data_IF_729104069498
#
_entry.id   IF_729104069498
#
_cell.length_a   1.000
_cell.length_b   1.000
_cell.length_c   1.000
_cell.angle_alpha   90.00
_cell.angle_beta   90.00
_cell.angle_gamma   90.00
#
_symmetry.space_group_name_H-M   'P 1'
#
loop_
_entity.id
_entity.type
_entity.pdbx_description
1 polymer ?
#
# COMPACT_ATOMS: atom_id res chain seq x y z
N UNK A 1 -7.54 7.31 -1.66
CA UNK A 1 -8.01 7.05 0.28
C UNK A 1 -8.29 5.58 0.29
N UNK A 2 -7.85 5.44 1.27
CA UNK A 2 -8.04 3.68 1.79
C UNK A 2 -8.43 3.79 3.33
N UNK A 3 -9.44 2.42 4.01
CA UNK A 3 -9.28 2.63 5.42
C UNK A 3 -8.58 1.48 5.89
N UNK A 4 -7.75 1.74 6.71
CA UNK A 4 -7.06 1.03 7.60
C UNK A 4 -7.52 0.57 8.90
N UNK A 5 -7.18 -0.75 9.41
CA UNK A 5 -7.29 -1.26 10.59
C UNK A 5 -7.03 -1.23 11.56
N UNK A 6 -5.26 -0.64 11.32
CA UNK A 6 -4.30 -0.45 12.45
C UNK A 6 -3.29 0.19 11.74
N UNK A 7 -3.26 1.50 12.43
CA UNK A 7 -2.36 2.20 12.02
C UNK A 7 -0.81 2.00 12.12
N UNK A 8 -0.39 1.41 13.05
CA UNK A 8 0.93 0.78 13.48
C UNK A 8 1.47 0.40 12.41
N UNK A 9 0.28 -0.88 11.81
CA UNK A 9 0.97 -1.66 11.37
C UNK A 9 0.89 -1.31 9.74
N UNK A 10 0.19 -0.16 9.41
CA UNK A 10 -0.39 0.07 7.73
C UNK A 10 1.18 1.54 8.07
N UNK A 11 1.42 1.99 8.97
CA UNK A 11 2.65 2.90 8.53
C UNK A 11 3.63 2.23 8.03
N UNK A 12 4.13 0.94 8.89
CA UNK A 12 5.11 0.29 9.20
C UNK A 12 5.31 -0.58 7.70
N UNK A 13 4.62 -1.04 7.34
CA UNK A 13 4.30 -1.25 5.98
C UNK A 13 4.66 -0.58 4.93
N UNK A 14 3.80 0.51 4.51
CA UNK A 14 4.23 1.72 3.55
C UNK A 14 5.82 2.49 4.00
N UNK A 15 5.97 2.52 5.01
CA UNK A 15 7.15 3.52 5.26
C UNK A 15 8.77 2.61 5.31
N UNK A 16 8.64 1.39 5.75
CA UNK A 16 9.39 0.45 5.69
C UNK A 16 9.52 -0.48 5.11
N UNK A 17 8.65 -1.07 4.28
CA UNK A 17 8.20 -2.02 3.20
C UNK A 17 8.74 -1.31 2.23
N UNK A 18 7.68 -0.44 1.82
CA UNK A 18 7.22 0.20 0.67
C UNK A 18 8.11 1.92 0.39
N UNK A 19 8.81 2.34 1.56
CA UNK A 19 9.50 3.29 1.12
C UNK A 19 9.01 4.85 1.17
N UNK A 20 7.59 4.47 1.59
CA UNK A 20 6.50 5.64 1.45
C UNK A 20 7.70 6.73 2.75
N UNK A 21 6.93 8.17 2.54
CA UNK A 21 7.43 9.07 4.13
C UNK A 21 5.93 9.80 4.28
N UNK A 22 5.83 9.36 5.74
CA UNK A 22 4.52 10.12 6.34
C UNK A 22 4.86 11.50 6.06
N UNK A 23 3.83 11.93 5.04
CA UNK A 23 3.74 13.44 4.80
C UNK A 23 3.14 15.00 5.41
N UNK A 24 2.41 13.46 5.89
CA UNK A 24 0.74 14.80 7.04
C UNK A 24 -0.10 13.97 7.88
N UNK A 25 -0.07 14.51 8.77
CA UNK A 25 -1.63 13.78 9.73
C UNK A 25 -2.15 14.43 10.45
N UNK A 26 -3.60 14.02 10.11
CA UNK A 26 -5.12 14.89 10.61
C UNK A 26 -6.00 14.04 11.92
N UNK A 27 -5.48 14.93 12.93
CA UNK A 27 -6.38 13.97 14.22
C UNK A 27 -7.64 14.66 14.08
N UNK A 28 -8.76 13.92 14.51
CA UNK A 28 -10.12 14.32 14.68
C UNK A 28 -10.29 13.55 15.41
N UNK A 29 -11.53 13.51 15.93
CA UNK A 29 -12.24 12.73 17.79
C UNK A 29 -12.77 11.62 16.95
N UNK A 30 -13.11 10.79 16.30
CA UNK A 30 -13.00 9.50 15.70
C UNK A 30 -12.69 8.82 14.59
N UNK A 31 -11.29 9.60 13.71
CA UNK A 31 -10.53 9.07 13.06
C UNK A 31 -9.38 9.50 12.92
N UNK A 32 -8.11 9.50 12.02
CA UNK A 32 -7.34 10.22 12.38
C UNK A 32 -7.19 9.41 10.48
N UNK A 33 -6.36 10.78 9.90
CA UNK A 33 -5.68 10.53 8.63
C UNK A 33 -4.42 10.39 8.40
N UNK A 34 -3.93 10.11 7.88
CA UNK A 34 -2.20 9.33 7.44
C UNK A 34 -2.51 10.00 5.84
N UNK A 35 -1.19 10.79 5.49
CA UNK A 35 -1.15 11.23 3.91
C UNK A 35 0.41 10.48 3.76
N UNK A 36 0.29 9.45 2.79
CA UNK A 36 2.00 8.97 2.74
C UNK A 36 2.32 9.14 1.49
N UNK A 37 3.50 9.56 0.74
CA UNK A 37 4.20 9.53 -0.85
C UNK A 37 5.22 9.73 -0.84
N UNK A 38 5.86 9.35 -1.63
CA UNK A 38 7.34 9.81 -2.16
C UNK A 38 7.71 10.95 -2.35
N UNK A 39 8.92 11.51 -1.71
CA UNK A 39 9.69 12.43 -1.87
C UNK A 39 10.54 12.79 -3.27
N UNK A 40 9.50 13.02 -3.88
CA UNK A 40 9.71 12.97 -5.77
C UNK A 40 9.60 14.43 -6.04
N UNK A 41 8.66 15.32 -5.62
CA UNK A 41 8.60 16.60 -5.78
C UNK A 41 9.52 17.66 -4.76
N UNK A 42 10.18 17.47 -4.21
CA UNK A 42 10.73 18.01 -2.85
C UNK A 42 9.92 18.56 -1.70
N UNK A 43 10.57 19.79 -0.92
CA UNK A 43 9.42 20.41 -0.02
C UNK A 43 8.32 21.02 -0.75
N UNK A 44 7.15 20.44 -1.25
CA UNK A 44 6.10 21.27 -1.44
C UNK A 44 5.38 20.65 0.03
N UNK A 45 3.89 21.86 -0.01
CA UNK A 45 3.16 20.98 0.64
C UNK A 45 1.88 19.64 0.11
N UNK A 46 1.31 19.45 1.01
CA UNK A 46 0.40 18.50 0.86
C UNK A 46 -0.43 18.75 -0.20
N UNK A 47 -1.07 19.82 -0.33
CA UNK A 47 -1.83 19.82 -1.46
C UNK A 47 -1.41 20.31 -2.50
N UNK A 48 -0.34 20.18 -2.91
CA UNK A 48 0.23 20.43 -4.21
C UNK A 48 1.12 18.80 -4.84
N UNK A 49 0.88 18.24 -3.68
CA UNK A 49 1.68 16.77 -4.50
C UNK A 49 1.08 16.01 -5.23
N UNK A 50 1.26 15.20 -5.98
CA UNK A 50 0.52 14.38 -6.80
C UNK A 50 0.42 12.81 -5.97
N UNK A 51 -0.33 12.06 -6.43
CA UNK A 51 -0.06 10.57 -6.25
C UNK A 51 0.04 10.43 -4.49
N UNK A 52 -0.71 10.98 -3.59
CA UNK A 52 -0.65 10.88 -2.04
C UNK A 52 -1.52 9.89 -2.00
N UNK A 53 -1.45 8.88 -1.41
CA UNK A 53 -1.69 7.99 -0.62
C UNK A 53 -2.43 8.66 1.23
N UNK A 54 -4.06 8.93 1.07
CA UNK A 54 -4.98 9.03 2.63
C UNK A 54 -5.14 7.56 2.60
N UNK A 55 -4.45 7.03 3.81
CA UNK A 55 -5.04 6.44 4.79
C UNK A 55 -5.97 6.85 6.14
N UNK A 56 -7.04 6.20 6.58
CA UNK A 56 -8.04 6.48 7.30
C UNK A 56 -7.74 5.51 8.46
N UNK A 57 -7.88 5.97 9.77
CA UNK A 57 -7.86 5.08 10.95
C UNK A 57 -9.26 5.95 11.27
N UNK A 58 -10.32 4.62 11.83
CA UNK A 58 -11.53 4.57 12.50
C UNK A 58 -10.88 4.27 13.98
N UNK A 59 -11.04 4.96 14.97
CA UNK A 59 -10.69 4.82 15.90
C UNK A 59 -11.12 3.40 16.86
N UNK A 60 -10.58 2.42 17.16
CA UNK A 60 -10.71 1.67 17.98
C UNK A 60 -10.61 0.55 17.06
N UNK A 61 -10.40 0.58 15.57
CA UNK A 61 -10.87 -0.99 14.93
C UNK A 61 -9.46 -1.99 14.78
N UNK A 62 -8.67 -1.35 15.35
CA UNK A 62 -7.16 -1.72 15.32
C UNK A 62 -7.49 -3.19 16.78
N UNK A 63 -8.66 -2.54 18.07
CA UNK A 63 -9.15 -3.35 18.81
C UNK A 63 -9.97 -4.41 18.82
N UNK A 64 -10.75 -4.49 17.92
CA UNK A 64 -11.95 -5.51 17.47
C UNK A 64 -11.30 -7.04 16.95
N UNK A 65 -10.92 -7.89 17.24
CA UNK A 65 -9.90 -8.78 16.30
C UNK A 65 -11.16 -9.68 15.28
N UNK A 66 -12.35 -8.86 15.34
CA UNK A 66 -13.08 -9.78 14.14
C UNK A 66 -13.41 -8.55 12.99
N UNK A 67 -13.31 -7.07 13.29
CA UNK A 67 -13.05 -6.17 12.18
C UNK A 67 -12.05 -6.26 11.29
N UNK A 68 -12.41 -6.25 10.17
CA UNK A 68 -11.71 -6.05 9.24
C UNK A 68 -12.16 -4.94 7.65
N UNK A 69 -11.79 -4.52 6.76
CA UNK A 69 -12.14 -3.72 5.61
C UNK A 69 -12.27 -4.67 4.40
N UNK A 70 -13.28 -4.51 3.56
CA UNK A 70 -12.98 -5.24 1.98
C UNK A 70 -12.39 -4.68 1.05
N UNK A 71 -11.32 -5.76 0.93
CA UNK A 71 -10.42 -5.04 -0.37
C UNK A 71 -10.93 -4.81 -1.53
N UNK A 72 -12.26 -5.18 -1.89
CA UNK A 72 -13.06 -4.62 -2.72
C UNK A 72 -12.60 -6.08 -4.36
N UNK A 73 -11.38 -7.11 -3.91
CA UNK A 73 -11.52 -8.10 -4.56
C UNK A 73 -12.58 -9.47 -4.69
N UNK A 74 -13.33 -9.53 -4.28
CA UNK A 74 -13.97 -10.33 -3.66
C UNK A 74 -15.50 -9.62 -3.86
N UNK A 75 -16.61 -10.41 -3.98
CA UNK A 75 -18.51 -9.52 -3.75
C UNK A 75 -18.64 -9.06 -2.75
N UNK A 76 -18.76 -7.94 -2.71
CA UNK A 76 -19.33 -6.83 -4.04
C UNK A 76 -18.14 -6.45 -4.62
N UNK A 77 -17.57 -6.67 -5.84
CA UNK A 77 -16.75 -6.05 -6.26
C UNK A 77 -16.79 -4.47 -6.72
N UNK A 78 -15.27 -4.24 -6.67
CA UNK A 78 -15.23 -2.37 -7.00
C UNK A 78 -13.78 -1.90 -6.89
N UNK A 79 -13.45 -1.56 -6.22
CA UNK A 79 -12.12 -1.14 -5.72
C UNK A 79 -10.68 -2.47 -6.30
N UNK A 80 -9.99 -2.05 -6.98
CA UNK A 80 -9.32 -3.25 -7.25
C UNK A 80 -7.67 -3.15 -6.63
N UNK A 81 -6.77 -2.31 -7.16
CA UNK A 81 -5.84 -2.37 -5.85
C UNK A 81 -4.97 -0.85 -6.54
N UNK A 82 -3.83 -0.54 -5.93
CA UNK A 82 -2.90 0.62 -5.99
C UNK A 82 -2.02 -0.49 -6.94
N UNK A 83 -0.97 0.83 -7.72
CA UNK A 83 0.17 0.50 -8.39
C UNK A 83 1.08 0.85 -7.99
N UNK A 84 2.96 0.33 -8.10
CA UNK A 84 4.08 1.06 -7.53
C UNK A 84 4.73 0.04 -8.78
N UNK A 85 5.49 1.60 -9.78
CA UNK A 85 6.33 1.01 -10.33
C UNK A 85 7.72 1.13 -9.34
N UNK A 86 8.12 0.38 -9.87
CA UNK A 86 10.13 -0.08 -9.35
C UNK A 86 11.06 -0.40 -10.50
N UNK A 87 11.98 0.38 -9.93
CA UNK A 87 13.29 0.18 -11.51
C UNK A 87 13.66 -1.80 -11.87
N UNK A 88 13.85 -2.39 -10.81
CA UNK A 88 14.01 -3.78 -10.64
C UNK A 88 12.71 -4.63 -10.10
N UNK A 89 12.35 -5.33 -10.78
CA UNK A 89 11.12 -5.91 -10.11
C UNK A 89 11.24 -7.33 -9.37
N UNK A 90 12.21 -7.64 -9.92
CA UNK A 90 12.95 -8.96 -9.50
C UNK A 90 13.65 -8.81 -8.09
N UNK A 91 14.17 -7.74 -7.89
CA UNK A 91 14.76 -7.20 -6.93
C UNK A 91 14.19 -6.61 -6.00
N UNK A 92 12.89 -5.77 -6.29
CA UNK A 92 11.69 -5.69 -5.17
C UNK A 92 11.21 -7.09 -4.50
N UNK A 93 10.89 -8.27 -5.34
CA UNK A 93 9.94 -9.07 -5.08
C UNK A 93 10.98 -9.75 -3.80
N UNK A 94 12.23 -9.64 -4.26
CA UNK A 94 13.12 -10.53 -3.41
C UNK A 94 13.18 -10.13 -1.96
N UNK A 95 13.42 -8.93 -1.98
CA UNK A 95 12.96 -7.72 -0.73
C UNK A 95 12.04 -8.00 -0.02
N UNK A 96 10.84 -8.03 -0.89
CA UNK A 96 9.40 -8.34 0.06
C UNK A 96 9.16 -9.66 0.76
N UNK A 97 9.88 -10.74 -0.35
CA UNK A 97 9.74 -11.96 0.38
C UNK A 97 11.19 -11.89 1.73
N UNK A 98 11.88 -11.55 1.79
CA UNK A 98 13.03 -11.86 2.94
C UNK A 98 12.38 -10.69 4.10
N UNK A 99 11.31 -9.78 3.89
CA UNK A 99 10.92 -8.91 4.48
C UNK A 99 9.52 -10.03 5.02
N UNK A 100 9.53 -11.18 4.30
CA UNK A 100 7.65 -11.58 4.91
C UNK A 100 6.78 -11.45 4.42
N UNK A 101 6.61 -10.19 3.77
CA UNK A 101 5.43 -9.78 3.02
C UNK A 101 4.78 -10.94 2.32
N UNK A 102 3.07 -10.73 1.93
CA UNK A 102 2.52 -11.70 1.72
C UNK A 102 2.16 -11.41 -0.20
N UNK A 103 2.31 -12.59 -0.39
CA UNK A 103 1.94 -12.18 -2.09
C UNK A 103 0.55 -12.87 -2.39
N UNK A 104 0.00 -11.92 -2.97
CA UNK A 104 -1.55 -12.45 -3.54
C UNK A 104 -1.12 -13.08 -5.16
N UNK A 105 0.20 -12.75 -5.62
CA UNK A 105 0.91 -13.34 -6.85
C UNK A 105 2.48 -12.58 -7.57
N UNK A 106 3.22 -14.19 -7.12
CA UNK A 106 4.40 -13.74 -7.40
C UNK A 106 4.79 -13.73 -8.70
N UNK A 107 5.70 -13.04 -8.96
CA UNK A 107 6.36 -13.50 -10.41
C UNK A 107 6.56 -14.46 -11.19
N UNK A 108 7.17 -15.58 -10.26
CA UNK A 108 6.81 -17.08 -10.29
C UNK A 108 5.33 -17.47 -11.09
N UNK A 109 4.57 -16.92 -10.20
CA UNK A 109 2.90 -17.70 -10.41
C UNK A 109 2.26 -17.58 -11.71
N UNK A 110 1.71 -18.13 -12.30
CA UNK A 110 0.92 -17.65 -13.76
C UNK A 110 1.76 -17.94 -15.12
N UNK A 111 1.08 -17.21 -15.78
CA UNK A 111 1.60 -17.13 -17.29
C UNK A 111 2.36 -15.94 -17.31
N UNK A 112 1.95 -14.94 -16.69
CA UNK A 112 2.05 -13.21 -16.69
C UNK A 112 3.53 -13.09 -15.64
N UNK A 113 4.66 -13.07 -16.00
CA UNK A 113 5.83 -12.75 -15.48
C UNK A 113 6.80 -11.52 -15.06
N UNK A 114 5.68 -10.67 -15.66
CA UNK A 114 6.24 -8.85 -15.06
C UNK A 114 5.70 -8.26 -14.12
N UNK A 115 4.75 -8.71 -13.77
CA UNK A 115 4.06 -8.48 -12.36
C UNK A 115 3.85 -9.15 -11.44
N UNK A 116 3.98 -8.73 -10.50
CA UNK A 116 3.69 -9.03 -8.71
C UNK A 116 2.39 -8.75 -7.92
N UNK A 117 1.76 -8.85 -7.37
CA UNK A 117 0.59 -8.19 -6.33
C UNK A 117 1.24 -8.66 -5.39
N UNK A 118 1.65 -7.99 -4.15
CA UNK A 118 1.72 -8.10 -2.66
C UNK A 118 0.09 -7.26 -1.85
N UNK A 119 0.24 -7.66 -0.58
CA UNK A 119 -0.58 -7.56 0.51
C UNK A 119 -0.31 -6.70 1.14
N UNK A 120 -0.45 -5.43 1.82
CA UNK A 120 -0.83 -4.71 2.92
C UNK A 120 -1.54 -5.73 4.27
N UNK A 121 -1.44 -4.84 5.13
CA UNK A 121 -1.62 -5.42 6.28
C UNK A 121 -3.67 -5.65 6.72
N UNK A 122 -4.34 -4.52 6.02
CA UNK A 122 -5.66 -4.56 5.80
C UNK A 122 -5.88 -5.83 4.48
N UNK A 123 -5.01 -6.53 3.87
CA UNK A 123 -4.93 -7.26 2.66
C UNK A 123 -5.33 -6.46 1.28
N UNK A 124 -5.18 -5.34 0.84
CA UNK A 124 -5.74 -4.10 -0.31
C UNK A 124 -4.33 -4.82 -1.30
N UNK A 125 -4.61 -5.48 -2.17
CA UNK A 125 -3.39 -5.35 -3.36
C UNK A 125 -2.72 -3.89 -3.72
N UNK A 126 -1.63 -4.44 -3.89
CA UNK A 126 -0.62 -3.31 -4.92
C UNK A 126 -0.21 -4.30 -5.64
N UNK A 127 -0.59 -4.08 -6.97
CA UNK A 127 0.50 -4.33 -7.85
C UNK A 127 2.06 -3.46 -8.08
N UNK A 128 2.95 -4.64 -8.54
CA UNK A 128 4.30 -4.22 -8.36
C UNK A 128 4.35 -4.28 -9.91
N UNK A 129 4.96 -3.12 -10.65
CA UNK A 129 5.23 -3.04 -11.95
C UNK A 129 7.22 -2.39 -12.32
N UNK A 130 7.39 -3.47 -13.32
CA UNK A 130 8.51 -2.50 -13.64
C UNK A 130 8.42 -1.00 -14.21
N UNK A 131 9.15 0.18 -14.32
CA UNK A 131 9.44 1.41 -14.82
C UNK A 131 9.64 1.57 -16.23
N UNK A 132 10.44 0.34 -16.67
CA UNK A 132 11.04 -0.36 -17.72
C UNK A 132 9.90 -0.81 -18.18
N UNK A 133 9.43 -0.64 -19.85
CA UNK A 133 8.44 -1.37 -20.50
C UNK A 133 9.29 -2.57 -20.87
N UNK A 134 9.25 -3.91 -20.34
CA UNK A 134 9.91 -5.06 -21.94
C UNK A 134 9.88 -4.72 -22.85
N UNK A 135 11.06 -4.74 -23.35
CA UNK A 135 11.54 -4.83 -24.84
C UNK A 135 10.46 -5.87 -25.48
#
# INVERSE_FOLDING_TARGET
MIRIKDPKASLDFYENVLGMDLIDKLEMSDFTLYFLGYQHQGNVSRGEREAILELTHNHGTENDPDFHYHNGNAQPQGFGHLAISVDDIEAACARFERLGVKFQKRLTDGKMKTIAFILDPDNYWIEIISAKRPQ
#
